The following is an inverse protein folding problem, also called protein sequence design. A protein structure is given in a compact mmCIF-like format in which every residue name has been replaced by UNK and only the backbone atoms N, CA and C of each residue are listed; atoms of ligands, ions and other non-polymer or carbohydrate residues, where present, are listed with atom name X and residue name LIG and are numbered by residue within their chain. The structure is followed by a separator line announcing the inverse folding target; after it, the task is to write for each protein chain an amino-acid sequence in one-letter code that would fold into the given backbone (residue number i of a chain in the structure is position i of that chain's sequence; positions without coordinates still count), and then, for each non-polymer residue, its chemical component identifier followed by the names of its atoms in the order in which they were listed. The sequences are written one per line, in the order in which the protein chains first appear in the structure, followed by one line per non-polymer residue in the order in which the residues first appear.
data_IF_759050677405
#
_entry.id   IF_759050677405
#
_cell.length_a   1.000
_cell.length_b   1.000
_cell.length_c   1.000
_cell.angle_alpha   90.00
_cell.angle_beta   90.00
_cell.angle_gamma   90.00
#
_symmetry.space_group_name_H-M   'P 1'
#
loop_
_entity.id
_entity.type
_entity.pdbx_description
1 polymer ?
#
# COMPACT_ATOMS: atom_id res chain seq x y z
N UNK A 1 -9.19 -8.33 1.59
CA UNK A 1 -7.75 -7.54 2.22
C UNK A 1 -7.94 -6.46 0.89
N UNK A 2 -7.94 -5.32 1.36
CA UNK A 2 -7.25 -4.52 -0.08
C UNK A 2 -6.02 -3.59 0.43
N UNK A 3 -5.13 -2.82 -0.73
CA UNK A 3 -4.46 -2.06 -0.71
C UNK A 3 -4.52 -1.17 -1.64
N UNK A 4 -4.03 0.38 -1.56
CA UNK A 4 -3.76 1.14 -2.37
C UNK A 4 -2.40 1.45 -2.18
N UNK A 5 -1.84 1.34 -3.39
CA UNK A 5 -0.16 1.24 -3.83
C UNK A 5 -0.04 2.71 -4.44
N UNK A 6 1.22 3.11 -3.42
CA UNK A 6 1.59 4.41 -4.75
C UNK A 6 3.03 4.46 -4.71
N UNK A 7 3.75 4.56 -6.26
CA UNK A 7 5.01 4.56 -6.68
C UNK A 7 5.29 5.97 -6.27
N UNK A 8 7.08 6.04 -5.02
CA UNK A 8 6.59 6.97 -4.86
C UNK A 8 8.52 7.20 -4.88
N UNK A 9 8.87 8.34 -5.46
CA UNK A 9 10.81 8.80 -5.28
C UNK A 9 11.37 8.86 -3.74
N UNK A 10 10.31 9.32 -2.87
CA UNK A 10 10.42 8.84 -1.28
C UNK A 10 9.11 9.27 -0.72
N UNK A 11 9.36 8.43 0.67
CA UNK A 11 8.02 8.91 1.65
C UNK A 11 8.46 8.62 3.20
N UNK A 12 7.66 9.45 3.74
CA UNK A 12 7.46 9.54 5.22
C UNK A 12 6.56 9.15 5.91
N UNK A 13 6.27 9.07 7.15
CA UNK A 13 5.16 8.85 8.34
C UNK A 13 5.99 9.78 9.19
N UNK A 14 5.26 10.71 9.69
CA UNK A 14 5.27 11.64 10.83
C UNK A 14 4.35 11.48 12.12
N UNK A 15 4.48 11.03 13.59
CA UNK A 15 3.46 10.52 14.83
C UNK A 15 4.09 12.11 15.60
N UNK A 16 2.82 12.70 15.79
CA UNK A 16 3.13 14.21 16.34
C UNK A 16 4.68 15.01 15.70
N UNK A 17 5.30 15.63 16.06
CA UNK A 17 6.79 15.83 15.44
C UNK A 17 7.63 14.86 15.30
N UNK A 18 7.23 13.64 15.34
CA UNK A 18 8.80 12.77 14.95
C UNK A 18 8.70 11.33 13.41
N UNK A 19 9.39 11.87 12.93
CA UNK A 19 9.35 11.05 11.96
C UNK A 19 9.36 9.44 12.13
N UNK A 20 8.51 8.49 12.42
CA UNK A 20 8.69 6.97 12.50
C UNK A 20 9.24 6.51 11.78
N UNK A 21 9.11 6.44 10.06
CA UNK A 21 9.75 5.64 9.06
C UNK A 21 9.42 6.57 7.92
N UNK A 22 10.92 6.41 7.06
CA UNK A 22 10.82 6.56 6.20
C UNK A 22 11.68 5.89 4.53
N UNK A 23 11.39 6.22 3.66
CA UNK A 23 11.88 5.42 2.67
C UNK A 23 12.35 6.49 1.45
N UNK A 24 13.07 6.04 0.95
CA UNK A 24 13.69 6.73 -0.48
C UNK A 24 12.37 6.00 -2.12
N UNK A 25 13.50 5.28 -2.60
CA UNK A 25 12.28 4.80 -4.11
C UNK A 25 12.14 3.79 -3.33
N UNK A 26 10.45 3.74 -4.06
CA UNK A 26 9.94 2.76 -3.45
C UNK A 26 8.11 2.46 -3.59
N UNK A 27 7.43 1.88 -2.41
CA UNK A 27 6.54 1.77 -2.63
C UNK A 27 5.48 3.02 -1.08
N UNK A 28 4.59 3.16 -1.28
CA UNK A 28 4.04 3.44 -0.40
C UNK A 28 2.12 2.94 0.07
N UNK A 29 2.03 1.72 0.70
CA UNK A 29 1.14 1.19 0.45
C UNK A 29 0.46 1.07 1.47
N UNK A 30 -1.01 1.69 1.70
CA UNK A 30 -2.28 1.53 2.51
C UNK A 30 -2.81 0.72 2.42
N UNK A 31 -3.32 -0.35 3.24
CA UNK A 31 -3.63 -1.21 3.76
C UNK A 31 -5.12 -1.48 4.49
N UNK A 32 -5.61 -1.83 4.09
CA UNK A 32 -7.23 -1.97 4.66
C UNK A 32 -7.30 -3.08 4.74
N UNK A 33 -7.57 -3.96 5.66
CA UNK A 33 -8.09 -5.48 6.46
C UNK A 33 -9.85 -5.39 6.53
N UNK A 34 -10.27 -6.29 6.49
CA UNK A 34 -12.07 -6.80 7.44
C UNK A 34 -11.70 -7.98 7.95
N UNK A 35 -13.06 -8.26 8.73
CA UNK A 35 -13.02 -9.72 9.46
C UNK A 35 -13.03 -10.91 8.33
N UNK A 36 -13.38 -10.64 7.15
CA UNK A 36 -13.32 -11.52 5.82
C UNK A 36 -11.88 -12.32 5.85
N UNK A 37 -10.72 -11.52 6.01
CA UNK A 37 -9.42 -11.66 5.66
C UNK A 37 -9.05 -12.97 6.13
N UNK A 38 -8.61 -13.62 4.98
CA UNK A 38 -7.75 -14.99 5.72
C UNK A 38 -5.87 -14.74 5.36
N UNK A 39 -5.26 -15.76 5.70
CA UNK A 39 -3.94 -15.46 5.95
C UNK A 39 -3.43 -16.04 4.30
N UNK A 40 -4.52 -16.64 3.38
CA UNK A 40 -4.02 -16.89 2.25
C UNK A 40 -4.30 -15.69 1.18
N UNK A 41 -5.41 -14.65 1.81
CA UNK A 41 -4.99 -13.19 1.30
C UNK A 41 -4.08 -12.41 1.89
N UNK A 42 -3.46 -12.41 2.86
CA UNK A 42 -2.14 -12.06 2.99
C UNK A 42 -1.33 -12.67 2.01
N UNK A 43 -0.98 -13.86 2.04
CA UNK A 43 0.28 -14.65 1.20
C UNK A 43 -0.32 -14.20 -0.43
N UNK A 44 -1.07 -13.97 -1.33
CA UNK A 44 -1.17 -13.45 -2.15
C UNK A 44 -1.06 -11.94 -2.60
N UNK A 45 -1.73 -11.63 -1.60
CA UNK A 45 -1.47 -9.25 -1.65
C UNK A 45 0.07 -8.88 -1.55
N UNK A 46 0.83 -9.73 -1.02
CA UNK A 46 2.14 -9.72 -0.95
C UNK A 46 3.00 -9.53 -1.99
N UNK A 47 2.74 -11.15 -2.35
CA UNK A 47 3.38 -11.76 -3.35
C UNK A 47 2.43 -10.65 -4.35
N UNK A 48 1.78 -10.24 -4.63
CA UNK A 48 1.26 -9.54 -5.91
C UNK A 48 1.79 -8.40 -5.73
N UNK A 49 1.90 -7.33 -4.89
CA UNK A 49 2.96 -5.85 -4.24
C UNK A 49 4.35 -6.49 -4.88
N UNK A 50 5.16 -7.67 -4.24
CA UNK A 50 5.98 -7.86 -4.15
C UNK A 50 6.54 -7.90 -6.11
N UNK A 51 5.98 -8.11 -6.93
CA UNK A 51 5.92 -8.69 -8.10
C UNK A 51 5.47 -7.50 -9.04
N UNK A 52 4.90 -6.82 -8.63
CA UNK A 52 4.20 -5.73 -9.38
C UNK A 52 5.22 -4.69 -10.41
N UNK A 53 5.58 -5.15 -11.65
CA UNK A 53 6.20 -4.50 -12.66
C UNK A 53 5.98 -3.21 -13.04
N UNK A 54 6.04 -1.99 -11.99
CA UNK A 54 5.28 -0.51 -12.14
C UNK A 54 6.67 0.67 -12.09
N UNK A 55 7.95 0.35 -11.82
CA UNK A 55 9.13 0.89 -12.16
C UNK A 55 9.73 0.87 -13.46
N UNK A 56 10.49 1.98 -13.64
CA UNK A 56 11.03 1.80 -15.35
C UNK A 56 12.56 0.86 -15.02
N UNK A 57 12.56 0.20 -16.06
CA UNK A 57 13.96 -0.32 -17.01
C UNK A 57 14.90 0.91 -17.45
N UNK A 58 16.07 0.32 -18.15
CA UNK A 58 16.89 1.43 -18.63
C UNK A 58 16.39 2.27 -19.54
N UNK A 59 15.35 1.70 -20.29
CA UNK A 59 14.52 2.31 -21.34
C UNK A 59 13.36 2.93 -20.86
N UNK A 60 13.90 3.57 -19.68
CA UNK A 60 12.25 4.38 -18.77
C UNK A 60 10.75 3.72 -19.30
N UNK A 61 10.92 1.74 -19.39
CA UNK A 61 9.53 1.25 -19.93
C UNK A 61 9.54 0.88 -18.36
N UNK A 62 8.04 0.84 -18.02
CA UNK A 62 7.79 0.25 -16.62
C UNK A 62 7.73 -1.64 -16.68
N UNK A 63 8.91 -1.89 -16.68
CA UNK A 63 9.81 -3.75 -16.07
C UNK A 63 9.97 -4.01 -15.21
N UNK A 64 10.20 -2.94 -14.24
CA UNK A 64 10.81 -4.01 -13.12
C UNK A 64 10.32 -3.63 -11.90
N UNK A 65 10.20 -4.44 -11.01
CA UNK A 65 9.67 -4.85 -9.92
C UNK A 65 9.96 -4.44 -8.82
N UNK A 66 9.94 -4.28 -7.60
CA UNK A 66 10.12 -3.56 -6.31
C UNK A 66 11.81 -4.00 -6.17
N UNK A 67 12.12 -5.48 -5.90
CA UNK A 67 13.17 -5.81 -5.88
C UNK A 67 14.16 -5.71 -7.28
N UNK A 68 13.84 -5.28 -8.46
CA UNK A 68 14.63 -4.99 -9.14
C UNK A 68 15.34 -3.60 -9.16
N UNK A 69 14.71 -2.90 -8.46
CA UNK A 69 14.81 -1.49 -7.97
C UNK A 69 15.42 -1.26 -6.57
N UNK A 70 15.69 -2.47 -6.08
CA UNK A 70 16.10 -2.65 -4.96
C UNK A 70 15.04 -1.28 -4.06
N UNK A 71 14.11 -1.25 -3.98
CA UNK A 71 13.15 -0.27 -3.51
C UNK A 71 13.12 -0.80 -2.11
N UNK A 72 11.90 0.26 -1.19
CA UNK A 72 11.27 0.09 0.42
C UNK A 72 9.96 -0.06 -0.21
N UNK A 73 9.40 -0.63 1.36
CA UNK A 73 7.94 -0.48 1.59
C UNK A 73 7.51 0.72 2.40
N UNK A 74 7.18 1.53 2.41
CA UNK A 74 6.22 2.15 3.62
C UNK A 74 4.81 1.33 3.65
N UNK A 75 4.44 0.59 4.65
CA UNK A 75 3.40 0.35 4.55
C UNK A 75 2.17 0.97 5.89
N UNK A 76 0.93 1.69 5.58
CA UNK A 76 0.51 2.60 6.34
C UNK A 76 -0.60 1.49 6.66
N UNK A 77 -1.50 1.65 7.69
CA UNK A 77 -2.98 0.63 7.91
C UNK A 77 -3.83 1.75 7.89
N UNK A 78 -4.92 1.50 6.81
CA UNK A 78 -5.87 2.45 6.58
C UNK A 78 -7.18 1.83 6.37
N UNK A 79 -7.30 1.80 7.62
CA UNK A 79 -9.41 1.21 7.44
C UNK A 79 -10.35 1.44 6.86
N UNK A 80 -10.12 2.92 6.44
CA UNK A 80 -10.84 3.62 5.76
C UNK A 80 -11.27 3.28 4.05
N UNK A 81 -10.43 1.87 3.56
CA UNK A 81 -9.85 1.54 2.49
C UNK A 81 -11.76 0.59 1.99
N UNK A 82 -12.02 0.35 3.12
CA UNK A 82 -13.12 -0.39 3.90
C UNK A 82 -14.69 -0.21 3.66
N UNK A 83 -14.38 1.54 4.02
CA UNK A 83 -15.83 2.44 3.99
C UNK A 83 -16.75 2.05 2.71
N UNK A 84 -17.89 2.26 3.30
CA UNK A 84 -19.45 2.54 2.40
C UNK A 84 -19.99 3.67 2.34
N UNK A 85 -19.26 4.09 1.13
CA UNK A 85 -19.66 6.01 0.72
C UNK A 85 -21.09 5.95 -0.39
N UNK A 86 -21.82 4.53 -0.34
CA UNK A 86 -23.13 4.50 -1.47
C UNK A 86 -23.84 5.73 -1.19
N UNK A 87 -24.33 5.84 0.60
CA UNK A 87 -25.46 6.62 0.89
C UNK A 87 -24.77 8.03 1.84
N UNK A 88 -25.61 9.31 1.40
CA UNK A 88 -25.09 10.34 2.12
C UNK A 88 -23.91 10.39 2.13
N UNK A 89 -23.09 11.32 2.69
CA UNK A 89 -21.94 11.93 2.80
C UNK A 89 -20.93 11.47 4.15
N UNK A 90 -21.41 10.89 4.85
CA UNK A 90 -20.64 10.55 6.10
C UNK A 90 -20.47 8.61 5.54
N UNK A 91 -19.51 8.42 5.65
CA UNK A 91 -18.99 7.03 5.12
C UNK A 91 -19.20 5.93 6.70
N UNK A 92 -19.94 4.98 6.29
CA UNK A 92 -19.67 3.62 7.39
C UNK A 92 -18.51 2.59 6.94
N UNK A 93 -18.06 2.44 7.90
CA UNK A 93 -16.56 1.40 8.79
C UNK A 93 -17.23 -0.06 8.92
N UNK A 94 -18.62 -0.41 8.94
CA UNK A 94 -18.85 -1.14 8.98
C UNK A 94 -17.96 -2.67 8.97
N UNK A 95 -17.26 -3.12 8.02
CA UNK A 95 -16.35 -4.11 7.34
C UNK A 95 -15.06 -3.66 8.02
N UNK A 96 -14.01 -2.74 8.26
CA UNK A 96 -13.03 -2.56 9.04
C UNK A 96 -12.68 -3.15 10.02
N UNK A 97 -11.81 -4.35 10.11
CA UNK A 97 -10.97 -4.86 10.92
C UNK A 97 -10.16 -3.52 11.91
#
# INVERSE_FOLDING_TARGET
MRAVIQRVSEASVTIGVQVRGRIDLGFVVLLGIEDADTAGDIEWLCGKIARLRVFNDENGLMNCSLADVGGDVLLISQFTLHASTRKGNRPSFTRAA
#
